data_IF_841399307124
#
_entry.id   IF_841399307124
#
_cell.length_a   1.000
_cell.length_b   1.000
_cell.length_c   1.000
_cell.angle_alpha   90.00
_cell.angle_beta   90.00
_cell.angle_gamma   90.00
#
_symmetry.space_group_name_H-M   'P 1'
#
loop_
_entity.id
_entity.type
_entity.pdbx_description
1 polymer ?
#
# COMPACT_ATOMS: atom_id res chain seq x y z
N UNK A 1 -6.21 -24.54 24.39
CA UNK A 1 -4.93 -24.07 24.34
C UNK A 1 -4.86 -22.65 25.45
N UNK A 2 -5.53 -23.42 26.85
CA UNK A 2 -5.59 -22.21 27.68
C UNK A 2 -3.79 -21.14 27.79
N UNK A 3 -4.12 -20.20 27.49
CA UNK A 3 -2.89 -19.11 27.55
C UNK A 3 -2.70 -18.64 28.91
N UNK A 4 -3.05 -19.34 30.21
CA UNK A 4 -3.28 -19.30 31.27
C UNK A 4 -3.62 -17.37 31.94
N UNK A 5 -4.04 -17.12 31.08
CA UNK A 5 -5.18 -16.07 31.24
C UNK A 5 -6.77 -16.69 31.67
N UNK A 6 -7.64 -16.16 32.35
CA UNK A 6 -8.83 -16.23 32.68
C UNK A 6 -9.73 -15.43 31.49
N UNK A 7 -9.28 -13.90 31.03
CA UNK A 7 -9.56 -13.27 30.40
C UNK A 7 -8.54 -11.89 29.41
N UNK A 8 -9.00 -11.48 28.19
CA UNK A 8 -8.10 -10.46 27.86
C UNK A 8 -7.53 -9.11 28.55
N UNK A 9 -7.93 -8.97 29.59
CA UNK A 9 -7.62 -7.83 30.19
C UNK A 9 -6.39 -8.38 31.52
N UNK A 10 -6.73 -9.32 31.56
CA UNK A 10 -5.61 -9.99 32.52
C UNK A 10 -4.23 -10.55 31.53
N UNK A 11 -4.54 -10.60 30.22
CA UNK A 11 -3.12 -10.45 29.52
C UNK A 11 -2.90 -9.12 29.43
N UNK A 12 -3.72 -8.13 29.58
CA UNK A 12 -3.23 -6.69 28.99
C UNK A 12 -2.55 -6.64 30.42
N UNK A 13 -3.14 -6.64 31.32
CA UNK A 13 -2.56 -6.53 32.95
C UNK A 13 -1.41 -6.87 33.04
N UNK A 14 -0.89 -8.03 32.67
CA UNK A 14 0.22 -8.85 32.19
C UNK A 14 1.63 -7.33 31.24
N UNK A 15 0.88 -7.12 30.44
CA UNK A 15 1.41 -6.46 28.85
C UNK A 15 1.79 -5.08 29.93
N UNK A 16 1.02 -4.58 31.08
CA UNK A 16 1.07 -3.25 31.28
C UNK A 16 1.98 -3.11 32.91
N UNK A 17 2.27 -4.72 33.42
CA UNK A 17 3.13 -4.18 34.81
C UNK A 17 4.35 -3.48 34.55
N UNK A 18 5.04 -3.29 33.95
CA UNK A 18 5.87 -2.73 33.64
C UNK A 18 6.04 -1.30 33.78
N UNK A 19 4.56 -0.79 33.58
CA UNK A 19 4.13 0.68 33.70
C UNK A 19 3.36 0.85 35.26
N UNK A 20 3.60 0.02 35.72
CA UNK A 20 2.49 -0.12 37.46
C UNK A 20 1.19 0.28 36.79
N UNK A 21 0.56 -0.37 36.15
CA UNK A 21 -0.95 0.22 35.86
C UNK A 21 -1.78 -1.03 35.33
N UNK A 22 -3.06 -0.94 35.93
CA UNK A 22 -3.96 -2.29 35.20
C UNK A 22 -4.29 -1.52 33.73
N UNK A 23 -4.65 -2.40 32.66
CA UNK A 23 -6.15 -2.04 32.02
C UNK A 23 -6.78 -1.19 32.41
N UNK A 24 -7.46 -1.13 33.14
CA UNK A 24 -8.59 -0.82 33.78
C UNK A 24 -8.52 0.93 34.15
N UNK A 25 -7.24 1.05 34.87
CA UNK A 25 -6.61 2.51 35.50
C UNK A 25 -6.20 2.97 33.87
N UNK A 26 -5.39 2.39 32.77
CA UNK A 26 -5.33 2.98 32.03
C UNK A 26 -6.58 3.27 31.02
N UNK A 27 -7.31 2.73 30.65
CA UNK A 27 -8.48 2.94 30.33
C UNK A 27 -9.12 4.04 30.83
N UNK A 28 -9.31 4.48 31.94
CA UNK A 28 -10.03 5.86 32.58
C UNK A 28 -8.90 6.73 32.39
N UNK A 29 -7.45 6.35 32.30
CA UNK A 29 -6.64 7.96 32.28
C UNK A 29 -6.40 8.23 30.52
N UNK A 30 -6.78 7.35 29.32
CA UNK A 30 -6.38 7.35 28.52
C UNK A 30 -5.32 7.37 27.69
N UNK A 31 -4.03 7.92 28.36
CA UNK A 31 -2.64 7.52 27.85
C UNK A 31 -1.86 7.16 29.23
N UNK A 32 -1.05 6.42 28.50
CA UNK A 32 0.53 6.99 29.62
C UNK A 32 1.61 7.84 28.72
N UNK A 33 1.83 8.89 29.49
CA UNK A 33 2.84 9.83 29.25
C UNK A 33 4.01 9.47 28.98
N UNK A 34 4.47 8.87 28.40
CA UNK A 34 5.87 8.80 27.69
C UNK A 34 6.87 9.85 27.46
N UNK A 35 8.10 10.27 28.01
CA UNK A 35 8.81 11.19 27.43
C UNK A 35 9.79 10.40 26.41
N UNK A 36 9.81 11.38 25.38
CA UNK A 36 10.72 11.26 24.38
C UNK A 36 11.81 11.26 24.57
N UNK A 37 12.60 10.01 24.79
CA UNK A 37 13.97 10.19 25.05
C UNK A 37 15.00 10.11 23.40
N UNK A 38 15.74 10.53 23.46
CA UNK A 38 16.72 10.71 22.29
C UNK A 38 17.77 10.05 22.61
N UNK A 39 18.53 8.74 21.54
CA UNK A 39 19.68 7.98 21.71
C UNK A 39 20.82 9.10 22.00
N UNK A 40 21.17 8.39 23.19
CA UNK A 40 23.02 9.14 23.13
C UNK A 40 24.31 8.57 22.08
N UNK A 41 23.83 8.57 20.56
CA UNK A 41 24.50 8.11 19.80
C UNK A 41 25.93 8.58 19.56
N UNK A 42 26.49 9.73 20.52
CA UNK A 42 27.57 10.60 20.62
C UNK A 42 28.77 9.02 21.40
N UNK A 43 28.37 8.92 22.67
CA UNK A 43 28.97 7.93 23.68
C UNK A 43 28.52 6.20 22.93
N UNK A 44 27.38 5.99 22.83
CA UNK A 44 26.48 4.60 22.85
C UNK A 44 27.10 4.09 21.48
N UNK A 45 26.64 4.83 20.36
CA UNK A 45 26.93 4.87 19.13
C UNK A 45 25.39 4.00 18.51
N UNK A 46 25.75 3.49 17.52
CA UNK A 46 24.33 3.13 17.13
C UNK A 46 24.27 1.53 16.94
N UNK A 47 23.08 0.57 16.91
CA UNK A 47 22.96 -0.61 17.21
C UNK A 47 23.51 -1.35 15.72
N UNK A 48 24.64 -1.74 15.37
CA UNK A 48 24.97 -1.91 14.41
C UNK A 48 26.31 -1.95 14.52
N UNK A 49 26.44 -3.46 13.74
CA UNK A 49 27.83 -4.15 13.96
C UNK A 49 29.05 -3.29 14.12
N UNK A 50 29.24 -2.30 13.49
CA UNK A 50 30.55 -1.09 13.64
C UNK A 50 30.14 -0.49 14.81
N UNK A 51 29.45 -0.05 15.24
CA UNK A 51 28.27 0.77 16.39
C UNK A 51 28.31 2.44 15.77
N UNK A 52 28.65 2.41 14.37
CA UNK A 52 27.82 3.80 13.79
C UNK A 52 27.03 3.56 12.44
N UNK A 53 27.02 5.05 11.53
CA UNK A 53 25.91 4.74 10.76
C UNK A 53 26.53 4.09 9.54
N UNK A 54 26.75 2.87 8.75
CA UNK A 54 26.94 2.03 7.94
C UNK A 54 26.55 2.92 6.30
N UNK A 55 27.05 3.77 6.45
CA UNK A 55 27.14 3.84 5.04
C UNK A 55 27.49 3.03 3.56
N UNK A 56 28.49 2.18 4.28
CA UNK A 56 28.64 1.04 3.24
C UNK A 56 28.28 -0.38 4.43
N UNK A 57 27.50 -1.30 4.12
CA UNK A 57 26.90 -1.81 4.90
C UNK A 57 28.03 -3.59 4.48
N UNK A 58 28.99 -3.95 5.60
CA UNK A 58 29.53 -5.03 5.38
C UNK A 58 28.32 -6.70 5.94
N UNK A 59 27.87 -6.44 5.82
CA UNK A 59 26.64 -7.72 6.24
C UNK A 59 26.13 -7.64 5.21
N UNK A 60 25.69 -6.64 4.39
CA UNK A 60 25.07 -6.76 3.03
C UNK A 60 25.79 -7.56 2.10
N UNK A 61 26.97 -6.91 2.04
CA UNK A 61 28.05 -7.75 1.16
C UNK A 61 28.08 -9.16 1.75
N UNK A 62 28.35 -9.70 3.32
CA UNK A 62 28.64 -10.70 3.14
C UNK A 62 27.42 -11.68 3.27
N UNK A 63 26.24 -11.28 2.93
CA UNK A 63 24.93 -11.90 2.07
C UNK A 63 24.92 -11.72 0.45
N UNK A 64 25.71 -11.45 0.35
CA UNK A 64 25.48 -11.35 -1.37
C UNK A 64 25.16 -10.05 -2.19
N UNK A 65 24.81 -9.26 -0.97
CA UNK A 65 24.00 -7.97 -1.28
C UNK A 65 24.89 -7.15 -1.87
N UNK A 66 24.23 -5.49 -2.61
CA UNK A 66 24.70 -4.26 -2.69
C UNK A 66 25.10 -3.99 -1.80
N UNK A 67 26.26 -3.49 -1.09
CA UNK A 67 26.84 -2.79 0.09
C UNK A 67 26.36 -1.30 -0.05
N UNK A 68 26.39 -0.62 -1.24
CA UNK A 68 25.88 0.53 -1.13
C UNK A 68 24.73 0.83 -1.97
N UNK A 69 23.66 2.10 -1.60
CA UNK A 69 22.81 1.99 -2.62
C UNK A 69 22.64 2.53 -4.13
N UNK A 70 21.83 1.43 -5.02
CA UNK A 70 22.32 1.08 -5.92
C UNK A 70 21.30 1.38 -7.16
N UNK A 71 21.14 1.77 -7.63
CA UNK A 71 19.82 2.29 -8.45
C UNK A 71 19.52 0.94 -9.88
N UNK A 72 18.55 0.55 -9.65
CA UNK A 72 17.86 -0.75 -10.43
C UNK A 72 17.17 -0.83 -11.60
N UNK A 73 16.89 -1.10 -12.69
CA UNK A 73 15.87 0.22 -13.50
C UNK A 73 14.95 -0.61 -13.44
N UNK A 74 13.61 -0.17 -13.16
CA UNK A 74 12.27 -0.51 -12.50
C UNK A 74 11.69 -1.76 -13.81
N UNK A 75 10.80 -2.13 -13.53
CA UNK A 75 9.46 -2.48 -14.51
C UNK A 75 9.82 -1.36 -15.69
N UNK A 76 10.16 -1.73 -17.12
CA UNK A 76 9.58 -1.35 -18.33
C UNK A 76 8.24 -1.77 -18.86
N UNK A 77 7.84 -0.33 -19.06
CA UNK A 77 6.91 -0.37 -20.15
C UNK A 77 7.06 -1.10 -21.89
N UNK A 78 6.15 -1.56 -22.42
CA UNK A 78 6.49 -2.20 -23.50
C UNK A 78 5.32 -1.97 -24.36
N UNK A 79 5.54 -2.68 -25.65
CA UNK A 79 4.67 -2.19 -27.22
C UNK A 79 3.19 -3.10 -26.44
N UNK A 80 2.85 -4.06 -26.30
CA UNK A 80 1.85 -4.34 -25.53
C UNK A 80 1.28 -3.97 -24.54
N UNK A 81 2.06 -3.49 -23.09
CA UNK A 81 1.67 -1.99 -22.25
C UNK A 81 2.51 -1.23 -21.65
N UNK A 82 2.23 0.23 -22.65
CA UNK A 82 2.61 1.29 -23.23
C UNK A 82 2.87 2.21 -21.52
N UNK A 83 2.21 1.97 -20.62
CA UNK A 83 1.78 3.11 -19.82
C UNK A 83 2.24 2.38 -18.51
N UNK A 84 2.24 3.12 -17.33
CA UNK A 84 2.36 2.48 -15.88
C UNK A 84 0.98 2.92 -14.86
N UNK A 85 1.35 2.05 -14.14
CA UNK A 85 0.47 2.09 -13.25
C UNK A 85 0.40 1.69 -11.65
N UNK A 86 0.32 3.09 -10.93
CA UNK A 86 0.42 2.62 -9.87
C UNK A 86 -0.70 3.27 -8.94
N UNK A 87 -0.77 2.71 -7.96
CA UNK A 87 -1.66 2.92 -6.59
C UNK A 87 -1.76 4.05 -5.63
N UNK A 88 -2.57 4.54 -5.22
CA UNK A 88 -2.87 5.79 -4.30
C UNK A 88 -4.10 5.36 -3.34
N UNK A 89 -3.73 6.18 -1.97
CA UNK A 89 -5.33 5.67 -1.26
C UNK A 89 -6.08 6.67 -1.20
N UNK A 90 -7.37 6.47 -0.81
CA UNK A 90 -8.30 8.08 -0.82
C UNK A 90 -8.60 8.28 0.47
N UNK A 91 -8.85 9.21 1.07
CA UNK A 91 -8.92 9.90 2.41
C UNK A 91 -10.18 9.56 3.25
N UNK A 92 -11.29 8.70 2.89
CA UNK A 92 -12.10 8.04 3.35
C UNK A 92 -11.86 6.72 3.86
N UNK A 93 -11.36 5.70 2.94
CA UNK A 93 -11.32 4.42 3.81
C UNK A 93 -9.72 4.16 3.85
N UNK A 94 -9.47 3.03 5.07
CA UNK A 94 -8.48 2.52 5.02
C UNK A 94 -7.75 1.00 4.72
N UNK A 95 -7.03 0.78 3.80
CA UNK A 95 -7.25 -0.22 2.95
C UNK A 95 -8.35 -0.94 2.23
N UNK A 96 -8.62 -2.21 2.78
CA UNK A 96 -9.97 -2.44 2.39
C UNK A 96 -10.88 -2.68 3.33
N UNK A 97 -11.03 -1.93 4.14
CA UNK A 97 -11.70 -1.39 5.60
C UNK A 97 -12.47 -0.42 4.75
N UNK A 98 -13.83 -0.19 6.15
CA UNK A 98 -14.39 1.37 5.91
C UNK A 98 -15.10 1.61 4.71
N UNK A 99 -15.47 0.45 4.07
CA UNK A 99 -16.39 0.33 2.44
C UNK A 99 -17.85 0.15 2.96
N UNK A 100 -17.88 -0.36 3.72
CA UNK A 100 -18.88 -0.82 4.76
C UNK A 100 -19.97 -0.10 5.26
N UNK A 101 -19.09 1.22 6.02
CA UNK A 101 -19.37 2.15 6.82
C UNK A 101 -19.89 3.49 5.27
N UNK A 102 -21.76 3.37 5.69
CA UNK A 102 -22.32 4.29 4.58
C UNK A 102 -22.05 5.57 4.42
N UNK A 103 -21.86 6.22 5.59
CA UNK A 103 -21.35 7.43 5.95
C UNK A 103 -20.12 7.89 5.09
N UNK A 104 -18.96 7.30 5.03
CA UNK A 104 -18.06 7.32 4.51
C UNK A 104 -17.53 7.04 3.08
N UNK A 105 -18.52 5.42 2.21
CA UNK A 105 -18.87 5.27 0.89
C UNK A 105 -19.65 6.15 0.36
N UNK A 106 -20.83 6.96 0.59
CA UNK A 106 -20.99 8.45 0.21
C UNK A 106 -20.36 9.26 -0.14
N UNK A 107 -19.06 9.32 0.45
CA UNK A 107 -18.22 10.88 -0.12
C UNK A 107 -16.83 10.32 -0.92
N UNK A 108 -17.34 8.72 -1.32
CA UNK A 108 -16.40 8.29 -2.20
C UNK A 108 -17.22 6.87 -3.02
N UNK A 109 -18.05 6.65 -3.73
CA UNK A 109 -19.04 6.05 -4.06
C UNK A 109 -18.55 4.85 -5.05
N UNK A 110 -17.28 5.16 -5.71
CA UNK A 110 -17.16 4.39 -7.20
C UNK A 110 -15.50 4.69 -7.08
N UNK A 111 -14.70 3.21 -7.39
CA UNK A 111 -13.47 3.20 -7.49
C UNK A 111 -12.93 3.91 -8.71
N UNK A 112 -11.79 4.75 -8.49
CA UNK A 112 -11.84 5.93 -9.42
C UNK A 112 -10.11 5.79 -9.99
N UNK A 113 -9.67 6.12 -10.89
CA UNK A 113 -8.43 6.20 -11.81
C UNK A 113 -8.09 7.77 -12.17
N UNK A 114 -7.11 8.24 -11.61
CA UNK A 114 -6.34 9.30 -12.14
C UNK A 114 -5.74 9.22 -13.84
N UNK A 115 -5.81 9.73 -14.65
CA UNK A 115 -5.44 9.53 -16.06
C UNK A 115 -4.93 11.17 -16.56
N UNK A 116 -3.67 11.44 -17.22
CA UNK A 116 -3.35 12.73 -17.94
C UNK A 116 -4.64 13.15 -18.91
N UNK A 117 -4.96 13.81 -19.30
CA UNK A 117 -6.17 14.65 -20.19
C UNK A 117 -5.32 14.05 -22.11
N UNK A 118 -3.79 13.99 -22.15
CA UNK A 118 -2.95 13.52 -23.10
C UNK A 118 -3.30 12.20 -23.31
N UNK A 119 -2.87 11.61 -22.46
CA UNK A 119 -3.00 10.11 -22.34
C UNK A 119 -4.76 9.32 -22.79
N UNK A 120 -5.82 10.08 -21.96
CA UNK A 120 -6.69 10.00 -21.87
C UNK A 120 -7.37 10.33 -23.42
N UNK A 121 -6.71 11.26 -24.06
CA UNK A 121 -7.57 11.66 -25.43
C UNK A 121 -6.78 10.18 -26.61
N UNK A 122 -5.30 10.03 -26.54
CA UNK A 122 -4.67 8.49 -27.18
C UNK A 122 -5.19 7.37 -26.75
N UNK A 123 -6.46 7.14 -25.78
CA UNK A 123 -7.07 6.01 -25.67
C UNK A 123 -8.33 5.71 -25.83
N UNK A 124 -9.18 7.09 -26.16
CA UNK A 124 -10.36 7.76 -25.86
C UNK A 124 -11.27 7.26 -24.59
N UNK A 125 -10.49 7.60 -23.55
CA UNK A 125 -11.04 7.48 -22.47
C UNK A 125 -11.48 9.48 -22.00
N UNK A 126 -13.04 8.64 -21.08
CA UNK A 126 -13.32 10.14 -21.17
C UNK A 126 -13.90 10.27 -19.54
N UNK A 127 -13.52 11.39 -19.08
CA UNK A 127 -13.91 11.71 -17.52
C UNK A 127 -15.00 11.18 -16.96
N UNK A 128 -15.49 10.61 -16.07
CA UNK A 128 -16.77 9.70 -15.49
C UNK A 128 -17.06 9.02 -15.98
N UNK A 129 -16.29 8.04 -16.99
CA UNK A 129 -17.14 6.83 -17.99
C UNK A 129 -16.24 5.30 -17.23
N UNK A 130 -16.19 4.85 -17.19
CA UNK A 130 -15.84 3.27 -16.47
C UNK A 130 -14.88 3.01 -17.80
N UNK A 131 -13.45 2.88 -17.18
CA UNK A 131 -11.90 2.65 -17.93
C UNK A 131 -11.89 0.71 -17.18
N UNK A 132 -11.11 -0.01 -18.38
CA UNK A 132 -10.50 -0.93 -18.28
C UNK A 132 -9.04 -0.71 -17.97
N UNK A 133 -7.96 -1.05 -16.75
CA UNK A 133 -6.99 -1.31 -16.52
C UNK A 133 -6.26 -2.53 -16.44
N UNK A 134 -5.48 -3.11 -17.27
CA UNK A 134 -4.94 -4.08 -17.85
C UNK A 134 -3.86 -4.19 -17.65
N UNK A 135 -2.94 -5.07 -16.76
CA UNK A 135 -1.71 -5.57 -17.07
C UNK A 135 -1.59 -6.75 -17.38
N UNK A 136 -0.17 -7.71 -17.56
CA UNK A 136 -0.04 -9.31 -18.41
C UNK A 136 -0.76 -10.28 -16.47
N UNK A 137 -1.08 -9.81 -15.63
CA UNK A 137 -1.87 -10.32 -14.66
C UNK A 137 -2.85 -10.20 -14.48
N UNK A 138 -3.93 -9.20 -14.78
CA UNK A 138 -5.22 -9.25 -14.79
C UNK A 138 -5.63 -7.99 -15.26
N UNK A 139 -6.95 -7.45 -15.11
CA UNK A 139 -7.94 -6.72 -15.37
C UNK A 139 -8.47 -5.86 -14.25
N UNK A 140 -8.69 -4.89 -14.28
CA UNK A 140 -10.00 -4.71 -13.35
C UNK A 140 -10.33 -2.85 -14.13
N UNK A 141 -11.47 -2.95 -13.50
CA UNK A 141 -12.42 -1.83 -14.05
C UNK A 141 -12.52 -0.60 -12.91
N UNK A 142 -12.25 0.99 -13.22
CA UNK A 142 -12.42 2.05 -12.54
C UNK A 142 -13.02 3.17 -13.23
N UNK A 143 -13.88 4.10 -12.74
CA UNK A 143 -14.19 5.46 -13.34
C UNK A 143 -13.03 6.20 -13.08
N UNK A 144 -12.95 6.79 -14.76
CA UNK A 144 -11.89 7.48 -15.56
C UNK A 144 -11.65 8.52 -14.56
N UNK A 145 -11.14 9.57 -13.90
CA UNK A 145 -11.14 10.92 -13.42
C UNK A 145 -9.90 11.86 -14.19
N UNK A 146 -9.84 12.36 -15.41
CA UNK A 146 -8.87 13.48 -15.68
C UNK A 146 -7.93 14.35 -14.62
N UNK A 147 -6.74 14.17 -14.74
CA UNK A 147 -6.12 15.06 -13.49
C UNK A 147 -4.91 15.85 -14.61
N UNK A 148 -4.35 16.79 -15.03
CA UNK A 148 -3.36 17.47 -15.84
C UNK A 148 -2.15 16.77 -15.04
N UNK A 149 -2.30 17.18 -13.65
CA UNK A 149 -1.05 17.15 -13.06
C UNK A 149 -0.17 15.49 -12.33
N UNK A 150 -1.23 14.88 -13.67
CA UNK A 150 -0.29 13.19 -13.66
C UNK A 150 0.10 13.19 -14.79
N UNK A 151 1.26 12.74 -14.63
CA UNK A 151 2.45 12.57 -15.95
C UNK A 151 1.66 11.94 -16.99
N UNK A 152 1.81 12.45 -18.10
CA UNK A 152 1.67 11.24 -19.50
C UNK A 152 2.29 10.07 -19.49
N UNK A 153 1.35 9.01 -19.66
CA UNK A 153 1.76 8.19 -19.52
C UNK A 153 1.55 6.89 -18.13
N UNK A 154 1.22 7.68 -17.47
CA UNK A 154 0.67 6.83 -16.24
C UNK A 154 -0.97 7.62 -15.28
N UNK A 155 -0.83 6.21 -14.61
CA UNK A 155 -1.63 5.81 -14.58
C UNK A 155 -1.98 5.90 -12.70
N UNK A 156 -2.84 6.76 -12.41
CA UNK A 156 -2.74 6.51 -10.37
C UNK A 156 -4.20 5.75 -10.33
N UNK A 157 -4.07 4.47 -9.79
CA UNK A 157 -5.28 3.82 -9.28
C UNK A 157 -5.63 3.49 -7.63
N UNK A 158 -6.87 3.43 -7.29
CA UNK A 158 -7.64 2.97 -6.13
C UNK A 158 -7.09 1.52 -5.68
N UNK A 159 -6.99 1.60 -4.23
CA UNK A 159 -6.41 -0.28 -4.21
C UNK A 159 -7.74 -0.66 -2.87
N UNK A 160 -7.53 -1.58 -2.76
CA UNK A 160 -8.68 -2.48 -1.95
C UNK A 160 -10.23 -2.28 -1.83
N UNK A 161 -10.54 -2.06 -3.48
CA UNK A 161 -11.71 -2.31 -3.86
C UNK A 161 -12.50 -2.88 -3.61
N UNK A 162 -13.71 -3.46 -3.36
CA UNK A 162 -15.02 -4.27 -2.99
C UNK A 162 -16.32 -3.86 -2.69
N UNK A 163 -17.19 -4.49 -3.29
CA UNK A 163 -18.69 -3.84 -3.17
C UNK A 163 -19.74 -4.67 -2.05
N UNK A 164 -19.48 -4.05 -0.78
CA UNK A 164 -20.46 -4.39 0.39
C UNK A 164 -21.93 -4.07 0.20
N UNK A 165 -22.01 -3.49 -0.46
CA UNK A 165 -23.71 -3.44 -1.04
C UNK A 165 -24.48 -4.63 -1.86
N UNK A 166 -23.34 -5.43 -2.31
CA UNK A 166 -23.74 -6.49 -3.29
C UNK A 166 -23.79 -7.73 -2.29
N UNK A 167 -23.17 -8.25 -1.84
CA UNK A 167 -22.79 -9.42 -0.85
C UNK A 167 -21.21 -9.17 -0.13
N UNK A 168 -21.03 -10.13 0.81
CA UNK A 168 -19.58 -9.93 2.04
C UNK A 168 -18.53 -10.15 0.44
N UNK A 169 -17.93 -9.08 0.30
CA UNK A 169 -16.77 -9.20 -0.21
C UNK A 169 -16.40 -9.01 -2.13
N UNK A 170 -18.03 -9.11 -2.17
CA UNK A 170 -18.40 -9.01 -3.94
C UNK A 170 -17.61 -8.34 -4.49
N UNK A 171 -17.04 -8.62 -5.81
CA UNK A 171 -16.23 -8.02 -6.63
C UNK A 171 -15.07 -7.38 -6.24
N UNK A 172 -14.47 -8.39 -5.51
CA UNK A 172 -13.21 -7.78 -5.10
C UNK A 172 -12.31 -8.01 -5.97
N UNK A 173 -12.37 -9.43 -7.29
CA UNK A 173 -11.45 -8.90 -8.36
C UNK A 173 -11.97 -8.13 -9.27
N UNK A 174 -13.18 -7.54 -9.04
CA UNK A 174 -13.56 -6.41 -10.60
C UNK A 174 -12.78 -4.74 -10.28
N UNK A 175 -12.49 -4.59 -9.46
CA UNK A 175 -11.56 -3.33 -9.34
C UNK A 175 -10.81 -3.00 -7.98
N UNK A 176 -10.01 -4.08 -7.62
CA UNK A 176 -8.96 -4.48 -6.93
C UNK A 176 -7.33 -4.19 -7.05
N UNK A 177 -6.53 -2.80 -7.44
CA UNK A 177 -5.18 -3.14 -7.80
C UNK A 177 -4.60 -4.81 -7.58
N UNK A 178 -5.00 -4.99 -6.59
CA UNK A 178 -4.22 -6.26 -6.07
C UNK A 178 -3.88 -7.42 -7.38
N UNK A 179 -5.44 -7.15 -8.00
CA UNK A 179 -5.55 -8.17 -9.32
C UNK A 179 -4.32 -7.66 -10.32
N UNK A 180 -3.74 -6.62 -10.92
CA UNK A 180 -2.57 -6.63 -11.69
C UNK A 180 -1.55 -6.66 -11.19
N UNK A 181 -1.43 -7.01 -9.45
CA UNK A 181 0.00 -7.66 -9.38
C UNK A 181 0.59 -9.10 -9.43
N UNK A 182 1.46 -9.03 -9.22
CA UNK A 182 2.04 -10.35 -9.45
C UNK A 182 2.88 -11.07 -8.17
N UNK A 183 2.97 -12.46 -7.63
CA UNK A 183 3.69 -12.52 -6.98
C UNK A 183 4.92 -13.50 -7.79
N UNK A 184 5.15 -13.41 -9.15
CA UNK A 184 6.01 -13.74 -9.41
C UNK A 184 7.64 -13.48 -9.45
N UNK A 185 8.52 -13.79 -9.92
CA UNK A 185 9.86 -13.10 -9.81
C UNK A 185 10.19 -12.59 -10.63
N UNK A 186 10.94 -11.33 -10.66
CA UNK A 186 11.94 -10.89 -9.52
C UNK A 186 10.96 -10.08 -8.39
N UNK A 187 11.41 -10.49 -7.00
CA UNK A 187 10.62 -9.83 -5.97
C UNK A 187 12.21 -8.52 -6.11
N UNK A 188 12.19 -7.34 -4.90
CA UNK A 188 13.11 -7.08 -4.51
C UNK A 188 13.78 -8.14 -4.19
N UNK A 189 15.43 -7.52 -4.22
CA UNK A 189 16.55 -9.10 -4.34
C UNK A 189 16.72 -8.84 -2.81
N UNK A 190 17.05 -7.77 -1.61
CA UNK A 190 17.62 -7.79 -0.47
C UNK A 190 16.22 -7.82 0.60
N UNK A 191 15.16 -7.69 0.45
CA UNK A 191 13.71 -7.68 1.11
C UNK A 191 12.71 -8.68 0.55
N UNK A 192 12.72 -9.05 -0.15
CA UNK A 192 11.84 -10.42 -0.65
C UNK A 192 10.44 -9.72 -1.42
N UNK A 193 10.13 -8.33 -1.42
CA UNK A 193 8.58 -7.96 -1.36
C UNK A 193 8.82 -7.98 -3.10
N UNK A 194 7.30 -8.15 -3.14
CA UNK A 194 7.02 -8.10 -4.61
C UNK A 194 6.63 -6.43 -5.02
N UNK A 195 6.99 -6.42 -6.55
CA UNK A 195 6.88 -5.19 -7.13
C UNK A 195 4.96 -4.55 -7.35
N UNK A 196 4.72 -3.28 -6.30
CA UNK A 196 3.14 -2.93 -5.98
C UNK A 196 3.31 -1.64 -6.80
N UNK A 197 4.10 -0.85 -7.60
CA UNK A 197 4.19 0.86 -7.98
C UNK A 197 5.07 0.45 -9.61
N UNK A 198 4.28 1.22 -10.62
CA UNK A 198 4.76 1.14 -11.45
C UNK A 198 4.95 0.40 -12.21
N UNK A 199 3.82 -0.75 -12.79
CA UNK A 199 3.16 -1.84 -13.58
C UNK A 199 3.49 -1.58 -14.51
N UNK A 200 3.89 -2.24 -15.97
CA UNK A 200 3.22 -2.02 -17.08
C UNK A 200 1.78 -2.47 -17.38
N UNK A 201 0.38 -1.42 -18.04
CA UNK A 201 -0.33 -1.96 -18.39
C UNK A 201 -0.89 -0.84 -19.43
N UNK A 202 -2.01 -1.46 -19.89
CA UNK A 202 -2.75 -0.57 -20.79
C UNK A 202 -3.86 -0.40 -20.45
N UNK A 203 -4.61 0.99 -21.19
CA UNK A 203 -6.38 1.10 -20.59
C UNK A 203 -6.70 1.79 -21.94
N UNK A 204 -8.29 1.16 -21.93
CA UNK A 204 -9.08 1.37 -22.91
C UNK A 204 -10.68 1.68 -22.52
N UNK A 205 -11.34 1.86 -22.94
CA UNK A 205 -12.86 2.33 -22.57
C UNK A 205 -13.49 0.76 -22.04
N UNK A 206 -13.92 0.72 -21.02
CA UNK A 206 -15.30 -0.70 -21.16
C UNK A 206 -16.20 -1.10 -22.14
N UNK A 207 -15.80 -1.54 -22.87
CA UNK A 207 -16.45 -1.82 -23.96
C UNK A 207 -18.25 -2.43 -23.38
N UNK A 208 -19.31 -1.52 -24.68
CA UNK A 208 -20.67 -1.46 -24.12
C UNK A 208 -21.42 -2.61 -24.86
#
# INVERSE_FOLDING_TARGET
MEWGWSDAHEALDFVLEPSGMTFGELSSQGQIPAKKLFGDYGSKGFDTPSGKVELYSEQLEEWGFDPLPTYRSPLRADDDYPLLVTSWKVGPFVHSGNREVQALRRLHPHPMALVNEKTARTYGIHSGEPMVIETRKGRMVHIARLNASVSPGVVIAEHGWWFPERAPLDGWDESNFNVLTSRDRPYAREMGSSQLRGLPCRISPLDR
#
